data_IF_565352169228
#
_entry.id   IF_565352169228
#
_cell.length_a   1.000
_cell.length_b   1.000
_cell.length_c   1.000
_cell.angle_alpha   90.00
_cell.angle_beta   90.00
_cell.angle_gamma   90.00
#
_symmetry.space_group_name_H-M   'P 1'
#
loop_
_entity.id
_entity.type
_entity.pdbx_description
1 polymer ?
#
# COMPACT_ATOMS: atom_id res chain seq x y z
N UNK A 1 39.98 -2.78 59.69
CA UNK A 1 38.92 -3.48 59.02
C UNK A 1 38.60 -2.55 58.31
N UNK A 2 38.48 -1.25 58.67
CA UNK A 2 37.72 -0.28 58.19
C UNK A 2 38.44 0.97 57.47
N UNK A 3 39.43 0.77 56.82
CA UNK A 3 40.51 1.51 55.92
C UNK A 3 40.78 0.83 54.88
N UNK A 4 40.36 -0.23 53.99
CA UNK A 4 40.64 -1.27 53.20
C UNK A 4 38.92 -1.19 52.04
N UNK A 5 38.15 -0.79 52.29
CA UNK A 5 36.79 -0.58 51.23
C UNK A 5 37.38 0.86 50.38
N UNK A 6 37.15 2.18 50.62
CA UNK A 6 37.72 2.76 49.81
C UNK A 6 38.72 2.58 48.71
N UNK A 7 39.77 1.72 49.17
CA UNK A 7 40.65 1.32 48.17
C UNK A 7 40.30 0.13 47.26
N UNK A 8 39.45 -0.39 47.27
CA UNK A 8 38.80 -1.41 46.69
C UNK A 8 37.76 -0.61 45.53
N UNK A 9 37.11 0.04 45.96
CA UNK A 9 36.43 0.81 45.04
C UNK A 9 36.82 1.45 44.03
N UNK A 10 37.52 2.32 44.33
CA UNK A 10 38.78 2.91 43.20
C UNK A 10 39.45 1.96 42.15
N UNK A 11 39.69 0.46 42.59
CA UNK A 11 39.98 -0.25 41.81
C UNK A 11 39.15 -0.98 40.82
N UNK A 12 38.12 -1.36 41.73
CA UNK A 12 36.88 -1.47 40.53
C UNK A 12 36.40 -0.56 39.76
N UNK A 13 36.64 0.42 39.76
CA UNK A 13 35.69 1.64 39.00
C UNK A 13 36.74 1.67 37.88
N UNK A 14 38.38 1.88 38.15
CA UNK A 14 39.39 1.80 37.27
C UNK A 14 39.31 0.60 36.58
N UNK A 15 39.02 -0.65 36.72
CA UNK A 15 39.13 -1.51 36.18
C UNK A 15 37.43 -2.08 35.13
N UNK A 16 36.85 -1.43 35.25
CA UNK A 16 35.43 -0.76 34.58
C UNK A 16 35.70 0.16 33.30
N UNK A 17 36.19 1.21 34.21
CA UNK A 17 36.54 2.30 32.94
C UNK A 17 37.61 1.60 31.63
N UNK A 18 39.14 0.76 32.18
CA UNK A 18 39.47 -0.03 31.17
C UNK A 18 38.85 -0.72 30.20
N UNK A 19 37.72 -1.50 31.25
CA UNK A 19 36.87 -2.48 30.46
C UNK A 19 35.89 -1.87 29.32
N UNK A 20 35.25 -0.59 29.63
CA UNK A 20 34.69 0.22 28.77
C UNK A 20 35.47 0.55 27.75
N UNK A 21 36.86 1.81 27.58
CA UNK A 21 38.22 1.75 26.98
C UNK A 21 38.20 0.58 25.86
N UNK A 22 38.33 -0.29 26.12
CA UNK A 22 38.83 -1.28 25.55
C UNK A 22 37.46 -2.24 24.52
N UNK A 23 36.24 -1.76 25.04
CA UNK A 23 35.12 -2.34 24.10
C UNK A 23 35.06 -1.53 22.72
N UNK A 24 35.48 0.20 23.42
CA UNK A 24 35.36 1.43 22.32
C UNK A 24 36.29 1.18 21.31
N UNK A 25 37.87 0.54 21.63
CA UNK A 25 38.98 1.05 20.33
C UNK A 25 38.71 -0.61 19.32
N UNK A 26 37.31 -1.50 19.89
CA UNK A 26 37.31 -2.16 18.90
C UNK A 26 36.49 -2.23 17.44
N UNK A 27 35.56 -0.78 17.59
CA UNK A 27 34.69 -0.86 16.65
C UNK A 27 35.85 -0.65 15.40
N UNK A 28 35.72 -1.56 14.52
CA UNK A 28 36.19 -1.28 13.55
C UNK A 28 35.44 -0.59 12.44
N UNK A 29 35.71 0.33 12.28
CA UNK A 29 34.92 0.90 11.27
C UNK A 29 35.06 0.52 9.65
N UNK A 30 33.98 -0.09 9.36
CA UNK A 30 33.83 -0.59 8.09
C UNK A 30 33.31 0.33 7.44
N UNK A 31 34.30 1.02 6.09
CA UNK A 31 33.89 1.73 5.29
C UNK A 31 32.52 1.83 4.91
N UNK A 32 31.59 2.26 5.18
CA UNK A 32 30.32 1.87 4.41
C UNK A 32 30.40 1.70 3.57
N UNK A 33 29.43 0.99 2.82
CA UNK A 33 29.30 0.35 1.40
C UNK A 33 28.98 1.64 0.38
N UNK A 34 29.83 1.72 -0.33
CA UNK A 34 29.65 2.99 -1.99
C UNK A 34 28.54 2.67 -1.89
N UNK A 35 27.71 3.65 -1.48
CA UNK A 35 26.25 3.70 -1.29
C UNK A 35 26.10 4.86 -2.62
N UNK A 36 25.08 4.31 -3.64
CA UNK A 36 24.96 4.98 -4.78
C UNK A 36 24.13 6.41 -4.53
N UNK A 37 24.73 7.72 -4.53
CA UNK A 37 24.22 8.77 -3.96
C UNK A 37 23.19 8.87 -5.52
N UNK A 38 21.91 8.90 -5.66
CA UNK A 38 21.16 8.74 -6.25
C UNK A 38 20.86 10.07 -6.23
N UNK A 39 21.21 11.83 -6.76
CA UNK A 39 20.71 12.52 -7.33
C UNK A 39 19.63 12.67 -7.59
N UNK A 40 17.96 12.75 -7.41
CA UNK A 40 17.49 12.76 -8.20
C UNK A 40 17.38 13.72 -9.04
N UNK A 41 17.11 13.78 -10.42
CA UNK A 41 17.36 15.19 -11.34
C UNK A 41 15.64 15.40 -11.38
N UNK A 42 15.57 16.22 -10.93
CA UNK A 42 13.94 16.68 -10.89
C UNK A 42 13.31 17.04 -12.07
N UNK A 43 13.02 16.43 -12.93
CA UNK A 43 11.97 16.91 -13.85
C UNK A 43 10.72 17.11 -14.16
N UNK A 44 10.19 18.46 -13.88
CA UNK A 44 9.22 18.90 -13.31
C UNK A 44 8.60 19.01 -15.06
N UNK A 45 7.57 17.65 -15.53
CA UNK A 45 6.90 17.45 -16.42
C UNK A 45 6.07 18.98 -16.45
N UNK A 46 6.17 20.05 -16.45
CA UNK A 46 5.44 21.17 -17.06
C UNK A 46 4.02 20.47 -17.84
N UNK A 47 3.62 20.18 -17.72
CA UNK A 47 2.18 20.25 -18.54
C UNK A 47 1.96 21.33 -20.00
N UNK A 48 3.09 21.94 -20.31
CA UNK A 48 3.54 22.39 -21.77
C UNK A 48 2.16 21.74 -22.42
N UNK A 49 0.70 22.29 -22.63
CA UNK A 49 -0.51 21.79 -23.04
C UNK A 49 -0.41 21.66 -24.45
N UNK A 50 -0.20 20.69 -24.82
CA UNK A 50 0.76 19.62 -25.31
C UNK A 50 -0.26 19.88 -27.21
N UNK A 51 -0.07 20.86 -27.75
CA UNK A 51 -1.18 20.40 -28.98
C UNK A 51 -1.46 19.11 -29.63
N UNK A 52 -2.76 19.22 -29.43
CA UNK A 52 -2.99 17.69 -30.05
C UNK A 52 -2.65 16.83 -30.99
N UNK A 53 -1.69 16.19 -31.48
CA UNK A 53 -2.09 15.96 -33.09
C UNK A 53 -3.05 15.63 -33.73
N UNK A 54 -3.08 15.85 -34.95
CA UNK A 54 -4.91 15.41 -35.98
C UNK A 54 -5.12 14.06 -35.28
N UNK A 55 -6.01 13.88 -35.30
CA UNK A 55 -6.72 12.46 -34.89
C UNK A 55 -6.92 11.94 -35.97
N UNK A 56 -6.18 10.86 -35.13
CA UNK A 56 -6.14 9.47 -35.84
C UNK A 56 -7.04 8.89 -36.14
N UNK A 57 -7.73 8.53 -37.50
CA UNK A 57 -9.18 7.42 -37.43
C UNK A 57 -9.09 6.79 -36.13
N UNK A 58 -10.60 7.06 -35.62
CA UNK A 58 -10.79 5.97 -34.49
C UNK A 58 -11.21 4.64 -34.64
N UNK A 59 -10.08 3.51 -34.15
CA UNK A 59 -10.49 2.55 -34.77
C UNK A 59 -11.78 2.11 -33.96
N UNK A 60 -12.61 1.34 -35.64
CA UNK A 60 -14.15 1.02 -35.32
C UNK A 60 -14.34 -0.06 -33.75
N UNK A 61 -15.20 0.24 -33.36
CA UNK A 61 -15.78 0.55 -31.95
C UNK A 61 -15.53 -1.44 -31.38
N UNK A 62 -14.32 -1.78 -30.97
CA UNK A 62 -14.19 -2.84 -30.55
C UNK A 62 -14.95 -3.19 -29.49
N UNK A 63 -15.65 -4.86 -29.37
CA UNK A 63 -16.06 -4.89 -27.95
C UNK A 63 -15.72 -4.66 -26.59
N UNK A 64 -16.09 -4.34 -25.68
CA UNK A 64 -16.01 -3.51 -24.32
C UNK A 64 -14.76 -4.71 -23.44
N UNK A 65 -14.23 -4.28 -23.20
CA UNK A 65 -13.32 -5.08 -22.49
C UNK A 65 -14.10 -6.08 -21.61
N UNK A 66 -14.87 -5.32 -20.95
CA UNK A 66 -15.67 -5.79 -19.85
C UNK A 66 -16.74 -7.32 -20.44
N UNK A 67 -16.84 -7.16 -21.06
CA UNK A 67 -17.31 -8.52 -21.83
C UNK A 67 -16.50 -9.63 -21.87
N UNK A 68 -15.41 -9.88 -21.68
CA UNK A 68 -14.65 -10.74 -21.72
C UNK A 68 -14.60 -11.26 -20.29
N UNK A 69 -14.79 -10.81 -19.06
CA UNK A 69 -14.76 -11.04 -17.82
C UNK A 69 -16.50 -11.34 -17.65
N UNK A 70 -16.33 -12.80 -16.86
CA UNK A 70 -17.83 -12.87 -15.97
C UNK A 70 -17.32 -13.72 -14.68
N UNK A 71 -17.85 -13.01 -13.85
CA UNK A 71 -17.58 -13.46 -12.09
C UNK A 71 -18.38 -14.24 -11.81
N UNK A 72 -19.04 -15.06 -11.07
CA UNK A 72 -19.51 -15.89 -10.85
C UNK A 72 -20.11 -15.74 -9.20
N UNK A 73 -20.78 -16.47 -8.42
CA UNK A 73 -21.22 -16.16 -7.02
C UNK A 73 -20.47 -16.11 -6.24
N UNK A 74 -20.35 -14.99 -4.98
CA UNK A 74 -19.52 -14.88 -4.37
C UNK A 74 -19.95 -15.87 -3.03
N UNK A 75 -18.57 -16.83 -2.48
CA UNK A 75 -18.41 -17.71 -1.71
C UNK A 75 -17.94 -17.61 -0.43
N UNK A 76 -18.37 -17.36 0.85
CA UNK A 76 -17.73 -17.08 1.99
C UNK A 76 -17.22 -18.21 2.41
N UNK A 77 -15.67 -17.92 2.64
CA UNK A 77 -14.11 -18.67 3.21
C UNK A 77 -14.05 -18.63 3.96
N UNK A 78 -14.15 -17.66 5.03
CA UNK A 78 -13.66 -17.05 6.01
C UNK A 78 -14.70 -16.11 7.14
N UNK A 79 -14.51 -16.36 8.00
CA UNK A 79 -15.77 -15.62 9.38
C UNK A 79 -14.93 -15.46 10.03
N UNK A 80 -15.41 -13.55 10.67
CA UNK A 80 -14.79 -13.09 11.75
C UNK A 80 -15.77 -12.14 12.93
N UNK A 81 -15.33 -11.98 13.91
CA UNK A 81 -16.27 -11.07 15.02
C UNK A 81 -15.75 -9.34 14.57
N UNK A 82 -14.97 -9.20 14.07
CA UNK A 82 -14.41 -8.09 13.72
C UNK A 82 -13.62 -8.08 12.53
N UNK A 83 -13.13 -6.16 12.35
CA UNK A 83 -12.80 -5.81 10.84
C UNK A 83 -11.83 -6.95 10.13
N UNK A 84 -12.27 -7.29 9.01
CA UNK A 84 -11.21 -8.25 8.14
C UNK A 84 -10.30 -7.15 6.97
N UNK A 85 -8.96 -6.78 6.73
CA UNK A 85 -8.42 -6.52 6.07
C UNK A 85 -7.78 -7.41 4.97
N UNK A 86 -7.97 -7.24 3.62
CA UNK A 86 -7.48 -8.30 3.04
C UNK A 86 -5.69 -7.65 2.53
N UNK A 87 -4.64 -7.82 2.86
CA UNK A 87 -3.61 -7.30 1.73
C UNK A 87 -3.50 -7.56 0.32
N UNK A 88 -2.83 -9.09 0.89
CA UNK A 88 -2.80 -9.53 -0.71
C UNK A 88 -2.51 -11.04 -0.80
N UNK A 89 -2.71 -11.44 -2.07
CA UNK A 89 -2.51 -13.17 -2.29
C UNK A 89 -0.85 -13.45 -2.35
N UNK A 90 -0.53 -14.60 -1.15
CA UNK A 90 0.42 -14.90 -1.42
C UNK A 90 1.01 -15.75 -3.11
N UNK A 91 2.56 -15.60 -3.43
CA UNK A 91 2.93 -15.99 -4.42
C UNK A 91 1.90 -17.30 -4.87
N UNK A 92 1.98 -18.76 -3.75
CA UNK A 92 0.76 -19.66 -4.34
C UNK A 92 -0.26 -19.75 -4.76
N UNK A 93 -1.20 -18.68 -4.98
CA UNK A 93 -2.63 -18.28 -4.99
C UNK A 93 -3.84 -19.48 -4.33
N UNK A 94 -2.77 -19.79 -2.74
CA UNK A 94 -3.69 -20.42 -1.93
C UNK A 94 -4.30 -20.01 -0.56
N UNK A 95 -2.70 -18.73 -0.19
CA UNK A 95 -2.94 -18.60 0.73
C UNK A 95 -3.27 -16.52 0.51
N UNK A 96 -3.69 -16.23 1.58
CA UNK A 96 -4.07 -14.85 1.63
C UNK A 96 -3.20 -13.95 3.18
N UNK A 97 -2.70 -12.76 2.53
CA UNK A 97 -2.33 -12.02 3.55
C UNK A 97 -3.64 -11.06 4.17
N UNK A 98 -3.57 -11.27 5.16
CA UNK A 98 -5.05 -10.61 6.49
C UNK A 98 -4.42 -9.96 7.80
N UNK A 99 -5.52 -8.83 7.43
CA UNK A 99 -5.37 -8.04 8.72
C UNK A 99 -7.15 -8.34 9.56
N UNK A 100 -6.83 -8.93 10.61
CA UNK A 100 -7.42 -8.79 11.76
C UNK A 100 -7.80 -8.11 12.90
N UNK A 101 -8.68 -7.14 12.84
CA UNK A 101 -8.75 -6.76 14.10
C UNK A 101 -9.05 -6.85 15.16
N UNK A 102 -8.45 -6.99 16.36
CA UNK A 102 -8.82 -7.76 17.79
C UNK A 102 -10.36 -7.07 18.45
N UNK A 103 -11.34 -7.62 19.10
CA UNK A 103 -12.44 -7.01 19.49
C UNK A 103 -11.75 -6.67 21.00
N UNK A 104 -12.40 -4.85 21.36
CA UNK A 104 -12.24 -4.55 22.49
C UNK A 104 -10.83 -4.10 22.72
N UNK A 105 -9.78 -4.35 21.45
CA UNK A 105 -9.08 -3.28 21.78
C UNK A 105 -8.24 -2.78 20.22
N UNK A 106 -7.48 -1.58 20.66
CA UNK A 106 -7.13 -1.34 19.42
C UNK A 106 -6.05 -2.25 18.95
N UNK A 107 -5.81 -3.40 18.87
CA UNK A 107 -4.91 -3.85 18.25
C UNK A 107 -5.29 -4.52 17.28
N UNK A 108 -4.30 -5.22 16.40
CA UNK A 108 -4.97 -6.25 15.11
C UNK A 108 -3.83 -7.48 15.01
N UNK A 109 -4.18 -8.45 14.97
CA UNK A 109 -3.37 -9.64 14.08
C UNK A 109 -2.55 -9.46 12.61
N UNK A 110 -1.83 -9.74 11.74
CA UNK A 110 -1.46 -10.18 10.93
C UNK A 110 -1.38 -11.86 10.37
N UNK A 111 -2.00 -12.04 9.81
CA UNK A 111 -1.91 -13.62 9.23
C UNK A 111 -2.25 -14.01 7.77
N UNK A 112 -1.45 -15.46 7.47
CA UNK A 112 -2.15 -16.35 6.63
C UNK A 112 -3.32 -17.00 7.07
N UNK A 113 -4.00 -17.03 5.66
CA UNK A 113 -5.41 -17.75 5.91
C UNK A 113 -5.38 -18.74 4.28
N UNK A 114 -5.02 -20.36 4.51
CA UNK A 114 -5.38 -21.00 3.26
C UNK A 114 -7.24 -21.06 3.14
N UNK A 115 -7.19 -20.53 2.01
CA UNK A 115 -8.15 -20.69 1.56
C UNK A 115 -9.35 -21.87 1.23
N UNK A 116 -8.73 -22.92 0.99
CA UNK A 116 -9.26 -24.10 0.72
C UNK A 116 -8.99 -25.04 1.77
N UNK A 117 -8.00 -24.89 2.47
CA UNK A 117 -8.05 -26.05 3.93
C UNK A 117 -8.59 -25.05 5.16
N UNK A 118 -8.75 -23.42 5.00
CA UNK A 118 -9.21 -22.89 6.31
C UNK A 118 -8.27 -22.40 7.31
N UNK A 119 -6.86 -23.35 7.13
CA UNK A 119 -5.80 -22.98 7.81
C UNK A 119 -5.34 -21.64 7.97
N UNK A 120 -5.09 -20.75 9.30
CA UNK A 120 -4.26 -19.84 9.75
C UNK A 120 -3.46 -20.06 10.28
N UNK A 121 -2.87 -18.95 10.21
CA UNK A 121 -1.38 -18.98 10.61
C UNK A 121 -1.16 -17.34 11.14
N UNK A 122 -1.12 -17.12 12.60
CA UNK A 122 -0.27 -15.59 13.28
C UNK A 122 0.81 -15.98 12.59
N UNK A 123 1.15 -14.38 11.91
CA UNK A 123 2.96 -13.96 11.49
C UNK A 123 2.98 -13.04 12.94
N UNK A 124 2.30 -11.69 12.69
CA UNK A 124 2.46 -10.59 13.97
C UNK A 124 1.01 -9.86 14.89
N UNK A 125 1.50 -9.28 15.99
CA UNK A 125 0.31 -8.53 16.35
C UNK A 125 0.64 -6.90 16.54
N UNK A 126 0.04 -6.00 16.40
CA UNK A 126 0.30 -4.84 16.71
C UNK A 126 -0.91 -4.19 16.65
N UNK A 127 -0.47 -2.66 17.48
CA UNK A 127 -1.55 -1.46 17.30
C UNK A 127 -1.98 -1.38 15.80
N UNK A 128 -3.42 -0.96 15.90
CA UNK A 128 -3.86 -1.24 14.80
C UNK A 128 -3.06 0.13 14.04
N UNK A 129 -2.74 0.01 12.90
CA UNK A 129 -2.08 1.07 12.11
C UNK A 129 -2.40 1.14 10.68
N UNK A 130 -2.56 2.57 10.18
CA UNK A 130 -3.16 2.61 8.62
C UNK A 130 -1.98 2.38 7.69
N UNK A 131 -0.49 1.54 8.18
CA UNK A 131 0.34 1.38 7.22
C UNK A 131 -0.03 -0.38 6.88
N UNK A 132 -0.19 -0.41 5.81
CA UNK A 132 -0.05 -1.87 5.18
C UNK A 132 0.75 -2.99 5.01
N UNK A 133 1.08 -4.22 5.74
CA UNK A 133 1.93 -4.74 5.99
C UNK A 133 2.16 -5.12 4.71
N UNK A 134 3.15 -5.69 4.06
CA UNK A 134 3.90 -6.19 2.95
C UNK A 134 4.38 -7.76 3.15
N UNK A 135 4.24 -8.54 1.82
CA UNK A 135 5.30 -9.87 1.68
C UNK A 135 6.43 -9.56 1.09
N UNK A 136 7.30 -9.95 1.43
CA UNK A 136 8.40 -9.68 1.04
C UNK A 136 8.68 -11.35 0.44
N UNK A 137 8.22 -11.44 -1.00
CA UNK A 137 7.91 -12.99 -1.17
C UNK A 137 9.71 -13.81 -1.72
N UNK A 138 10.45 -12.74 -1.91
CA UNK A 138 12.29 -13.48 -2.56
C UNK A 138 12.56 -13.67 -0.77
N UNK A 139 12.54 -13.06 -0.12
CA UNK A 139 12.87 -12.85 1.44
C UNK A 139 12.02 -13.93 2.32
N UNK A 140 11.31 -14.33 1.75
CA UNK A 140 9.76 -15.30 2.44
C UNK A 140 9.54 -14.51 3.98
N UNK A 141 9.15 -13.27 3.95
CA UNK A 141 9.33 -12.37 5.02
C UNK A 141 7.83 -11.45 5.26
N UNK A 142 7.19 -11.27 6.02
CA UNK A 142 6.83 -10.04 6.35
C UNK A 142 7.44 -9.25 7.08
N UNK A 143 7.05 -7.92 6.37
CA UNK A 143 7.93 -6.26 7.01
C UNK A 143 6.41 -5.39 7.15
N UNK A 144 6.39 -5.24 8.72
CA UNK A 144 5.71 -4.01 9.10
C UNK A 144 6.29 -2.92 9.80
N UNK A 145 5.28 -1.91 9.97
CA UNK A 145 5.34 -1.02 10.74
C UNK A 145 4.30 -1.20 11.69
N UNK A 146 5.25 -0.75 13.52
CA UNK A 146 4.43 -1.15 14.54
C UNK A 146 4.90 0.40 15.34
N UNK A 147 3.63 1.15 16.80
CA UNK A 147 3.88 1.50 17.15
C UNK A 147 4.71 1.44 18.48
N UNK A 148 5.87 1.19 19.05
CA UNK A 148 5.78 0.26 20.52
C UNK A 148 4.95 0.96 21.69
N UNK A 149 5.01 2.45 20.94
CA UNK A 149 4.49 3.11 22.42
C UNK A 149 2.95 3.80 22.32
N UNK A 150 1.98 3.88 21.93
CA UNK A 150 0.79 4.35 21.13
C UNK A 150 0.55 6.18 21.17
N UNK A 151 1.31 6.40 22.43
CA UNK A 151 1.61 7.91 22.49
C UNK A 151 2.75 8.69 21.77
N UNK A 152 3.50 7.57 21.44
CA UNK A 152 4.72 7.99 20.30
C UNK A 152 4.56 7.95 19.28
N UNK A 153 4.89 8.98 18.86
CA UNK A 153 4.72 9.34 16.50
C UNK A 153 5.69 8.43 16.29
N UNK A 154 6.23 7.19 16.60
CA UNK A 154 7.77 6.72 16.65
C UNK A 154 7.23 5.85 16.11
N UNK A 155 8.10 5.14 15.08
CA UNK A 155 7.27 3.77 14.39
C UNK A 155 8.91 3.17 14.26
N UNK A 156 8.56 1.06 14.74
CA UNK A 156 9.49 0.71 14.06
C UNK A 156 9.47 -0.16 13.16
N UNK A 157 10.25 -0.87 12.20
CA UNK A 157 9.86 -1.67 11.03
C UNK A 157 10.34 -2.67 12.22
N UNK A 158 9.76 -3.97 11.43
CA UNK A 158 9.40 -5.17 12.34
C UNK A 158 9.69 -5.92 11.13
N UNK A 159 10.16 -7.25 11.19
CA UNK A 159 10.22 -8.61 10.42
C UNK A 159 9.73 -9.71 10.99
N UNK A 160 8.76 -10.85 10.22
CA UNK A 160 8.61 -11.49 10.72
C UNK A 160 8.28 -12.74 9.57
N UNK A 161 8.96 -13.88 9.77
CA UNK A 161 8.94 -14.96 8.63
C UNK A 161 7.32 -16.29 9.18
N UNK A 162 7.35 -17.16 8.19
CA UNK A 162 6.30 -18.47 8.63
C UNK A 162 7.69 -19.23 9.85
N UNK A 163 8.20 -18.79 10.01
CA UNK A 163 8.95 -20.12 10.87
C UNK A 163 9.50 -19.67 11.98
N UNK A 164 9.43 -18.38 12.55
CA UNK A 164 9.28 -17.46 13.50
C UNK A 164 8.38 -17.62 14.93
N UNK A 165 8.92 -18.35 15.60
CA UNK A 165 7.71 -17.99 17.04
C UNK A 165 7.48 -17.08 17.71
N UNK A 166 7.17 -16.25 17.00
CA UNK A 166 6.13 -14.79 17.10
C UNK A 166 7.78 -13.59 17.74
N UNK A 167 9.24 -13.96 17.37
CA UNK A 167 10.07 -13.10 17.35
C UNK A 167 10.28 -11.85 16.33
N UNK A 168 9.55 -11.29 16.52
CA UNK A 168 9.99 -10.24 15.63
C UNK A 168 11.24 -9.70 15.75
N UNK A 169 12.06 -9.49 14.34
CA UNK A 169 13.33 -8.76 14.24
C UNK A 169 13.06 -7.45 13.80
N UNK A 170 14.56 -6.46 14.82
CA UNK A 170 14.36 -5.29 14.35
C UNK A 170 15.73 -5.00 13.86
N UNK A 171 15.45 -4.37 12.44
CA UNK A 171 16.88 -4.51 11.79
C UNK A 171 17.58 -3.38 12.37
N UNK A 172 19.16 -3.95 12.28
CA UNK A 172 20.07 -2.92 13.16
C UNK A 172 20.22 -1.27 12.51
N UNK A 173 20.37 -0.77 13.00
CA UNK A 173 20.82 0.61 12.59
C UNK A 173 19.34 1.74 11.96
N UNK A 174 18.10 0.86 12.07
CA UNK A 174 16.62 1.57 11.67
C UNK A 174 16.29 1.80 13.22
N UNK A 175 16.16 2.79 13.13
CA UNK A 175 15.50 2.93 15.43
C UNK A 175 14.63 3.61 14.84
N UNK A 176 14.04 4.36 13.91
CA UNK A 176 12.58 5.03 13.73
C UNK A 176 12.34 5.31 12.01
N UNK A 177 11.35 5.16 12.03
CA UNK A 177 10.60 4.91 10.38
C UNK A 177 9.63 5.87 10.71
N UNK A 178 9.14 6.70 9.36
CA UNK A 178 7.83 7.18 8.89
C UNK A 178 6.77 5.63 9.18
N UNK A 179 5.63 6.29 9.35
CA UNK A 179 4.72 4.56 9.03
C UNK A 179 4.85 4.24 8.31
N UNK A 180 4.84 4.87 7.02
CA UNK A 180 4.96 3.90 5.61
C UNK A 180 6.42 3.08 5.34
N UNK A 181 5.95 2.02 4.75
CA UNK A 181 6.39 1.10 4.17
C UNK A 181 6.19 0.55 2.68
N UNK A 182 7.09 0.13 2.42
CA UNK A 182 6.33 -0.45 0.44
C UNK A 182 7.34 -1.68 0.40
N UNK A 183 7.38 -2.42 -0.30
CA UNK A 183 8.25 -3.31 -0.72
C UNK A 183 8.04 -4.45 -1.43
N UNK A 184 8.82 -5.13 -2.06
CA UNK A 184 8.55 -6.14 -3.53
C UNK A 184 9.72 -7.45 -3.47
N UNK A 185 9.31 -8.31 -3.62
CA UNK A 185 11.07 -9.45 -3.86
C UNK A 185 11.64 -9.46 -2.74
N UNK A 186 13.28 -8.54 -2.52
CA UNK A 186 13.90 -8.53 -0.97
C UNK A 186 14.15 -6.87 -0.87
N UNK A 187 13.29 -6.11 -1.81
CA UNK A 187 13.40 -4.70 -1.50
C UNK A 187 12.18 -3.97 -0.40
N UNK A 188 12.75 -3.48 0.18
CA UNK A 188 12.19 -2.52 1.24
C UNK A 188 12.32 -0.92 1.19
N UNK A 189 11.54 0.09 0.85
CA UNK A 189 11.60 1.49 0.74
C UNK A 189 10.95 1.90 2.29
N UNK A 190 11.81 2.44 2.82
CA UNK A 190 11.67 3.00 4.20
C UNK A 190 11.30 4.30 4.25
N UNK A 191 11.06 5.05 4.85
CA UNK A 191 10.93 6.71 5.15
C UNK A 191 12.28 7.09 6.44
N UNK A 192 12.93 7.50 6.63
CA UNK A 192 13.64 7.52 7.87
C UNK A 192 14.61 8.96 7.75
N UNK A 193 14.17 10.08 8.64
CA UNK A 193 14.82 11.15 9.33
C UNK A 193 14.78 12.06 7.85
N UNK A 194 13.50 12.17 7.24
CA UNK A 194 13.00 12.81 5.60
C UNK A 194 13.81 12.32 4.73
N UNK A 195 14.33 11.20 5.03
CA UNK A 195 15.15 10.56 3.55
C UNK A 195 14.01 8.94 3.12
N UNK A 196 14.35 9.05 1.66
CA UNK A 196 13.40 7.28 1.18
C UNK A 196 15.29 6.84 1.28
N UNK A 197 14.84 5.19 1.97
CA UNK A 197 15.73 4.35 2.23
C UNK A 197 15.22 3.30 0.95
N UNK A 198 16.22 2.82 0.31
CA UNK A 198 15.66 1.65 -0.46
C UNK A 198 16.92 0.45 0.42
N UNK A 199 16.12 -0.45 1.44
CA UNK A 199 16.93 -1.51 1.79
C UNK A 199 16.48 -2.82 0.49
N UNK A 200 17.58 -3.62 0.92
CA UNK A 200 17.77 -5.40 0.51
C UNK A 200 17.39 -5.89 1.32
N UNK A 201 16.67 -6.76 2.01
CA UNK A 201 16.62 -7.74 2.94
C UNK A 201 17.40 -8.93 2.32
N UNK A 202 18.46 -9.62 3.19
CA UNK A 202 19.08 -10.52 2.48
C UNK A 202 18.38 -11.83 3.68
N UNK A 203 19.06 -12.69 3.90
CA UNK A 203 19.01 -13.93 4.43
C UNK A 203 19.50 -13.71 6.25
N UNK A 204 18.72 -14.14 7.17
CA UNK A 204 18.54 -13.86 8.54
C UNK A 204 18.23 -12.44 8.53
N UNK A 205 17.46 -11.63 7.68
CA UNK A 205 17.07 -10.69 8.25
C UNK A 205 18.08 -9.39 7.76
N UNK A 206 19.40 -9.26 7.79
CA UNK A 206 20.28 -8.19 7.28
C UNK A 206 19.95 -7.68 6.38
N UNK A 207 19.92 -6.38 6.57
CA UNK A 207 19.66 -5.33 5.12
C UNK A 207 21.01 -4.61 5.04
N UNK A 208 20.61 -4.47 3.51
CA UNK A 208 22.21 -3.53 3.05
C UNK A 208 21.40 -2.19 2.43
N UNK A 209 22.04 -1.28 2.96
CA UNK A 209 21.19 -0.03 1.86
C UNK A 209 21.84 -0.05 0.77
N UNK A 210 20.49 0.20 -0.05
CA UNK A 210 20.98 0.40 -1.89
C UNK A 210 20.78 1.83 -2.26
N UNK A 211 20.01 2.76 -1.91
CA UNK A 211 19.74 3.87 -2.23
C UNK A 211 19.59 4.92 -1.34
N UNK A 212 20.03 6.34 -0.91
CA UNK A 212 19.25 7.02 -0.11
C UNK A 212 18.54 8.57 -1.44
N UNK A 213 17.33 8.76 -0.90
CA UNK A 213 17.46 9.66 -1.99
C UNK A 213 16.44 10.93 -0.69
N UNK A 214 16.46 12.39 -1.22
CA UNK A 214 16.47 13.49 -0.38
C UNK A 214 14.77 13.51 -1.19
N UNK A 215 13.93 13.58 -0.08
CA UNK A 215 12.42 13.94 -0.37
C UNK A 215 12.33 15.26 -0.63
N UNK A 216 12.61 15.98 0.15
CA UNK A 216 12.63 17.97 0.57
C UNK A 216 12.78 18.10 -0.65
N UNK A 217 13.69 17.97 -1.27
CA UNK A 217 14.38 18.20 -2.98
C UNK A 217 13.39 17.94 -3.99
N UNK A 218 12.28 17.08 -3.51
CA UNK A 218 11.70 16.82 -4.21
C UNK A 218 10.08 17.29 -3.98
N UNK A 219 10.08 17.82 -3.43
CA UNK A 219 8.85 18.42 -2.70
C UNK A 219 7.64 18.10 -1.94
N UNK A 220 8.29 16.84 -1.11
CA UNK A 220 7.71 16.40 0.00
C UNK A 220 8.37 16.57 1.19
N UNK A 221 7.23 16.56 1.92
CA UNK A 221 7.11 16.45 4.00
C UNK A 221 7.01 15.67 3.96
N UNK A 222 8.29 14.11 4.20
CA UNK A 222 7.45 12.90 4.56
C UNK A 222 8.08 12.55 6.33
N UNK A 223 8.28 13.97 6.81
CA UNK A 223 8.48 14.18 8.62
C UNK A 223 7.26 14.50 8.81
N UNK A 224 6.34 15.41 8.00
CA UNK A 224 5.07 15.83 8.35
C UNK A 224 3.69 14.51 8.75
N UNK A 225 3.86 14.48 9.78
CA UNK A 225 2.43 13.45 10.18
C UNK A 225 1.41 13.62 9.17
N UNK A 226 1.06 15.00 8.86
CA UNK A 226 0.01 15.27 8.09
C UNK A 226 -0.27 14.80 7.23
N UNK A 227 0.83 15.09 5.98
CA UNK A 227 1.15 14.58 5.06
C UNK A 227 0.80 13.07 4.64
N UNK A 228 1.12 12.75 5.44
CA UNK A 228 0.51 10.91 5.29
C UNK A 228 1.44 10.55 3.92
N UNK A 229 2.63 10.53 3.99
CA UNK A 229 3.61 10.17 2.53
C UNK A 229 3.27 8.26 2.96
N UNK A 230 3.55 8.36 0.93
CA UNK A 230 3.11 6.91 0.89
C UNK A 230 3.84 6.43 -0.10
N UNK A 231 3.82 5.56 -0.36
CA UNK A 231 4.78 4.73 -1.61
C UNK A 231 4.07 3.34 -1.73
N UNK A 232 4.19 3.04 -3.07
CA UNK A 232 3.66 1.71 -3.86
C UNK A 232 5.15 1.43 -5.30
N UNK A 233 5.27 0.12 -4.88
CA UNK A 233 6.29 -0.27 -6.00
C UNK A 233 5.63 -1.13 -7.51
N UNK A 234 5.99 -0.70 -8.42
CA UNK A 234 5.91 -1.25 -9.04
C UNK A 234 5.84 -2.72 -9.75
N UNK A 235 5.23 -3.45 -10.18
CA UNK A 235 5.17 -4.99 -10.33
C UNK A 235 7.06 -5.48 -11.06
N UNK A 236 7.67 -4.56 -11.14
CA UNK A 236 8.90 -4.72 -11.96
C UNK A 236 9.74 -4.80 -10.69
N UNK A 237 9.74 -3.73 -9.76
CA UNK A 237 10.19 -3.08 -9.15
C UNK A 237 11.63 -2.32 -9.31
N UNK A 238 11.30 -1.92 -10.40
CA UNK A 238 12.01 -0.71 -11.14
C UNK A 238 11.60 0.76 -11.10
N UNK A 239 10.10 0.99 -10.73
CA UNK A 239 9.80 1.91 -10.53
C UNK A 239 9.10 2.38 -9.35
N UNK A 240 8.89 3.41 -8.16
CA UNK A 240 8.18 3.85 -7.37
C UNK A 240 6.93 5.07 -7.24
N UNK A 241 5.91 4.62 -7.40
CA UNK A 241 5.27 5.95 -6.91
C UNK A 241 5.30 6.33 -5.50
N UNK A 242 5.16 7.45 -5.39
CA UNK A 242 5.60 8.53 -4.30
C UNK A 242 4.82 9.78 -4.02
N UNK A 243 3.79 9.39 -2.63
CA UNK A 243 2.55 10.22 -2.78
C UNK A 243 1.84 10.87 -1.67
N UNK A 244 1.32 12.11 -1.40
CA UNK A 244 1.24 12.65 -0.14
C UNK A 244 0.03 13.74 -0.53
N UNK A 245 -0.30 14.01 0.20
CA UNK A 245 -1.57 15.52 0.21
C UNK A 245 -1.58 16.67 -0.37
N UNK A 246 0.22 16.83 -0.60
CA UNK A 246 1.34 17.79 -1.68
C UNK A 246 1.27 17.62 -3.23
N UNK A 247 1.89 15.95 -2.92
CA UNK A 247 1.61 15.65 -4.55
C UNK A 247 2.08 14.11 -5.12
N UNK A 248 2.14 13.72 -6.27
CA UNK A 248 2.40 12.56 -6.84
C UNK A 248 3.75 12.66 -7.38
N UNK A 249 4.34 11.60 -7.73
CA UNK A 249 5.61 11.53 -8.50
C UNK A 249 5.86 9.92 -8.47
N UNK A 250 6.34 9.61 -9.81
CA UNK A 250 7.02 8.59 -9.68
C UNK A 250 8.37 8.42 -10.42
N UNK A 251 8.92 7.68 -9.45
CA UNK A 251 10.76 7.30 -8.88
C UNK A 251 11.06 6.24 -9.98
N UNK A 252 11.62 6.29 -11.08
CA UNK A 252 12.40 5.49 -11.89
C UNK A 252 14.44 5.22 -10.88
N UNK A 253 14.08 3.60 -10.52
CA UNK A 253 15.08 3.66 -9.50
C UNK A 253 16.68 3.30 -10.27
N UNK A 254 16.43 3.02 -11.73
CA UNK A 254 17.42 2.35 -12.57
C UNK A 254 18.07 4.14 -12.84
N UNK A 255 17.19 4.56 -13.63
CA UNK A 255 17.72 5.98 -14.34
C UNK A 255 18.20 7.14 -12.88
N UNK A 256 17.29 7.17 -11.60
CA UNK A 256 17.17 7.72 -10.44
C UNK A 256 16.22 9.41 -11.08
N UNK A 257 15.41 8.97 -12.30
CA UNK A 257 14.73 10.40 -12.42
C UNK A 257 13.54 9.76 -11.69
N UNK A 258 13.25 11.25 -11.09
CA UNK A 258 11.95 11.54 -10.54
C UNK A 258 10.80 12.66 -11.30
N UNK A 259 9.75 12.24 -11.40
CA UNK A 259 9.04 12.69 -12.44
C UNK A 259 7.46 13.13 -11.86
N UNK A 260 7.40 14.55 -11.90
CA UNK A 260 5.70 14.79 -10.85
C UNK A 260 4.57 14.82 -11.71
N UNK A 261 3.15 14.53 -11.11
CA UNK A 261 1.79 14.44 -12.04
C UNK A 261 1.61 15.33 -11.67
N UNK A 262 1.08 16.18 -12.38
CA UNK A 262 -0.64 16.97 -11.89
C UNK A 262 -2.08 16.56 -12.72
N UNK A 263 -2.11 16.34 -11.19
CA UNK A 263 -3.82 15.62 -11.26
C UNK A 263 -4.99 16.02 -11.54
N UNK A 264 -4.79 17.30 -11.95
CA UNK A 264 -5.67 18.13 -12.37
C UNK A 264 -6.49 19.10 -10.94
N UNK A 265 -7.59 20.18 -10.59
CA UNK A 265 -8.13 20.80 -9.49
C UNK A 265 -9.17 20.39 -9.50
N UNK A 266 -9.74 19.95 -8.52
CA UNK A 266 -11.46 20.35 -8.08
C UNK A 266 -12.00 21.65 -8.10
N UNK A 267 -13.11 22.13 -8.98
CA UNK A 267 -14.15 23.61 -9.05
C UNK A 267 -15.17 23.34 -8.42
N UNK A 268 -15.67 22.18 -7.86
CA UNK A 268 -16.95 22.09 -7.31
C UNK A 268 -17.06 22.65 -5.88
N UNK A 269 -18.01 23.58 -5.54
CA UNK A 269 -17.76 24.07 -4.28
C UNK A 269 -18.30 22.71 -3.10
N UNK A 270 -19.16 21.60 -3.74
CA UNK A 270 -19.88 21.21 -2.62
C UNK A 270 -18.59 19.83 -2.36
N UNK A 271 -17.26 19.78 -3.11
CA UNK A 271 -15.95 18.85 -2.78
C UNK A 271 -15.11 19.39 -2.26
N UNK A 272 -15.25 21.14 -2.25
CA UNK A 272 -13.71 21.91 -1.91
C UNK A 272 -12.90 22.39 -3.11
N UNK A 273 -12.89 23.40 -2.63
CA UNK A 273 -11.83 23.86 -4.41
C UNK A 273 -10.09 23.21 -4.00
N UNK A 274 -9.46 22.76 -4.84
CA UNK A 274 -7.85 22.46 -4.89
C UNK A 274 -7.13 21.80 -5.56
N UNK A 275 -6.15 21.18 -5.56
CA UNK A 275 -5.52 20.67 -6.05
C UNK A 275 -5.51 19.07 -5.87
N UNK A 276 -6.08 18.26 -6.51
CA UNK A 276 -6.41 16.45 -6.38
C UNK A 276 -5.01 16.17 -5.83
N UNK A 277 -5.08 15.08 -4.83
CA UNK A 277 -3.91 14.70 -4.22
C UNK A 277 -3.79 12.84 -3.91
N UNK A 278 -2.94 12.24 -3.88
CA UNK A 278 -3.58 10.71 -4.02
C UNK A 278 -3.88 10.00 -2.26
N UNK A 279 -4.89 9.43 -2.21
CA UNK A 279 -5.04 8.44 -1.12
C UNK A 279 -4.25 7.49 -1.20
N UNK A 280 -4.29 6.59 -2.58
CA UNK A 280 -4.08 5.14 -2.48
C UNK A 280 -3.77 4.84 -3.73
N UNK A 281 -2.64 4.24 -4.24
CA UNK A 281 -2.36 3.80 -5.35
C UNK A 281 -1.82 2.44 -5.87
N UNK A 282 -2.08 1.66 -6.51
CA UNK A 282 -2.02 0.47 -7.33
C UNK A 282 -1.57 0.33 -8.96
N UNK A 283 -0.29 0.23 -8.84
CA UNK A 283 0.35 -0.54 -10.30
C UNK A 283 -0.66 -1.61 -11.11
N UNK A 284 -0.52 -1.52 -12.47
CA UNK A 284 -0.67 -2.51 -13.37
C UNK A 284 0.34 -3.32 -13.21
N UNK A 285 -0.20 -4.70 -13.45
CA UNK A 285 1.02 -5.91 -13.35
C UNK A 285 1.90 -5.38 -14.59
N UNK A 286 2.10 -4.67 -15.50
CA UNK A 286 2.63 -4.38 -16.69
C UNK A 286 3.64 -3.26 -16.15
N UNK A 287 3.22 -2.45 -15.01
CA UNK A 287 4.35 -1.44 -14.68
C UNK A 287 3.70 0.36 -15.46
N UNK A 288 3.16 -0.01 -16.78
CA UNK A 288 1.99 1.12 -17.29
C UNK A 288 1.64 2.31 -17.00
N UNK A 289 0.48 1.25 -16.64
CA UNK A 289 -0.44 2.68 -15.83
C UNK A 289 -0.68 2.29 -14.30
N UNK A 290 -1.07 3.09 -13.33
CA UNK A 290 -1.11 3.05 -12.11
C UNK A 290 -3.17 3.92 -11.64
N UNK A 291 -3.39 2.86 -11.09
CA UNK A 291 -4.36 3.71 -10.35
C UNK A 291 -4.85 4.38 -9.23
N UNK A 292 -5.48 5.42 -8.61
CA UNK A 292 -4.89 5.59 -8.23
C UNK A 292 -6.66 6.34 -7.57
N UNK A 293 -6.30 6.07 -6.18
CA UNK A 293 -7.96 6.85 -5.50
C UNK A 293 -7.27 8.35 -5.19
N UNK A 294 -8.19 9.58 -5.60
CA UNK A 294 -7.70 10.81 -5.76
C UNK A 294 -8.94 11.55 -4.96
N UNK A 295 -9.11 12.50 -4.22
CA UNK A 295 -9.31 13.40 -3.27
C UNK A 295 -8.96 15.11 -3.39
N UNK A 296 -9.67 15.60 -3.03
CA UNK A 296 -9.20 16.98 -2.71
C UNK A 296 -9.74 17.69 -1.02
N UNK A 297 -8.82 18.72 -0.77
CA UNK A 297 -9.50 19.36 0.58
C UNK A 297 -8.13 18.93 1.37
N UNK A 298 -8.12 19.63 2.79
CA UNK A 298 -6.75 19.24 3.66
C UNK A 298 -7.18 17.77 4.08
N UNK A 299 -6.48 17.57 4.77
CA UNK A 299 -6.68 15.78 5.74
C UNK A 299 -5.82 16.84 6.76
N UNK A 300 -6.41 17.89 7.65
CA UNK A 300 -6.44 18.22 8.59
C UNK A 300 -7.27 17.69 9.61
N UNK A 301 -7.75 16.10 9.73
CA UNK A 301 -8.73 15.11 10.33
C UNK A 301 -10.10 15.41 10.24
N UNK A 302 -10.55 15.71 9.22
CA UNK A 302 -11.64 16.12 8.14
C UNK A 302 -11.90 14.77 7.61
N UNK A 303 -13.22 14.11 7.74
CA UNK A 303 -13.52 13.22 6.65
C UNK A 303 -13.63 13.29 5.26
N UNK A 304 -13.12 12.93 4.58
CA UNK A 304 -12.95 13.04 2.99
C UNK A 304 -14.20 13.23 2.43
N UNK A 305 -14.15 14.54 1.73
CA UNK A 305 -15.47 14.81 0.95
C UNK A 305 -15.83 14.00 0.17
N UNK A 306 -15.23 13.20 -0.58
CA UNK A 306 -15.26 12.14 -1.69
C UNK A 306 -13.92 11.36 -2.19
N UNK A 307 -13.76 9.87 -2.67
CA UNK A 307 -12.93 10.06 -3.79
C UNK A 307 -13.05 9.26 -5.16
N UNK A 308 -12.08 9.83 -5.90
CA UNK A 308 -12.63 9.26 -7.37
C UNK A 308 -11.46 8.41 -7.66
N UNK A 309 -11.78 7.39 -8.69
CA UNK A 309 -11.31 6.58 -9.48
C UNK A 309 -9.89 7.77 -10.23
N UNK A 310 -8.87 7.97 -9.92
CA UNK A 310 -8.24 7.69 -11.83
C UNK A 310 -6.96 7.00 -12.05
N UNK A 311 -7.29 6.92 -13.20
CA UNK A 311 -5.94 6.02 -13.96
C UNK A 311 -4.65 6.85 -14.78
N UNK A 312 -3.57 6.57 -14.44
CA UNK A 312 -2.37 7.68 -15.21
C UNK A 312 -1.83 6.49 -15.83
N UNK A 313 -1.69 6.90 -17.01
CA UNK A 313 -0.59 6.43 -18.11
C UNK A 313 0.79 7.30 -17.80
N UNK A 314 1.91 6.22 -17.27
CA UNK A 314 2.87 6.88 -16.70
C UNK A 314 4.15 6.98 -17.79
N UNK A 315 3.70 6.80 -19.01
CA UNK A 315 4.94 6.91 -20.33
C UNK A 315 4.10 7.94 -20.28
N UNK A 316 3.10 8.85 -20.80
CA UNK A 316 2.70 9.84 -21.73
C UNK A 316 2.34 10.98 -20.66
N UNK A 317 1.89 10.62 -19.30
CA UNK A 317 1.28 11.39 -18.45
C UNK A 317 -0.33 11.77 -18.23
N UNK A 318 -0.83 11.00 -19.04
CA UNK A 318 -2.49 10.97 -19.10
C UNK A 318 -3.13 10.52 -18.16
N UNK A 319 -4.01 10.72 -18.00
CA UNK A 319 -4.80 10.36 -17.18
C UNK A 319 -6.61 10.42 -17.48
N UNK A 320 -7.50 9.58 -17.16
CA UNK A 320 -8.63 10.13 -16.76
C UNK A 320 -9.09 9.60 -15.24
N UNK A 321 -10.26 10.56 -14.91
CA UNK A 321 -10.53 10.66 -13.82
C UNK A 321 -12.04 10.00 -13.82
N UNK A 322 -12.82 9.45 -12.67
CA UNK A 322 -14.39 8.71 -12.53
C UNK A 322 -14.54 8.53 -11.88
N UNK A 323 -15.60 9.30 -11.67
CA UNK A 323 -16.48 8.81 -10.16
C UNK A 323 -17.29 7.67 -10.42
N UNK A 324 -17.25 6.97 -9.36
CA UNK A 324 -17.80 5.60 -8.78
C UNK A 324 -18.07 6.09 -7.42
N UNK A 325 -19.62 6.38 -7.08
CA UNK A 325 -20.47 5.76 -6.10
C UNK A 325 -20.23 7.16 -5.56
N UNK A 326 -19.80 7.73 -4.11
CA UNK A 326 -19.11 8.32 -3.56
C UNK A 326 -17.85 8.63 -2.84
N UNK A 327 -17.49 7.33 -2.45
CA UNK A 327 -15.80 7.08 -2.54
C UNK A 327 -15.98 5.92 -2.82
N UNK A 328 -14.43 5.97 -3.96
CA UNK A 328 -13.84 4.86 -3.99
C UNK A 328 -12.91 4.60 -3.01
N UNK A 329 -13.11 3.02 -2.34
CA UNK A 329 -12.54 2.68 -0.92
C UNK A 329 -11.23 1.66 -0.79
N UNK A 330 -11.28 1.00 -2.29
CA UNK A 330 -9.87 0.34 -2.74
C UNK A 330 -10.05 -0.16 -4.25
N UNK A 331 -8.71 -0.44 -4.65
CA UNK A 331 -9.32 -0.96 -6.24
C UNK A 331 -8.08 -2.11 -6.22
N UNK A 332 -8.04 -2.91 -7.29
CA UNK A 332 -7.43 -3.77 -7.39
C UNK A 332 -7.05 -4.30 -8.99
N UNK A 333 -5.72 -4.38 -9.76
CA UNK A 333 -6.10 -4.82 -11.13
C UNK A 333 -5.89 -6.26 -11.19
N UNK A 334 -6.65 -6.71 -12.09
CA UNK A 334 -6.50 -8.15 -12.55
C UNK A 334 -5.09 -7.94 -13.24
N UNK A 335 -4.46 -9.56 -13.25
CA UNK A 335 -3.49 -9.63 -13.44
C UNK A 335 -3.38 -9.69 -15.54
N UNK A 336 -3.81 -9.40 -15.97
CA UNK A 336 -3.52 -9.16 -17.26
C UNK A 336 -3.47 -7.34 -17.58
N UNK A 337 -3.56 -6.53 -16.40
CA UNK A 337 -3.57 -5.19 -16.67
C UNK A 337 -4.57 -4.12 -17.09
N UNK A 338 -5.36 -4.70 -17.44
CA UNK A 338 -6.50 -4.54 -18.39
C UNK A 338 -7.98 -4.17 -17.86
N UNK A 339 -8.00 -4.59 -16.67
CA UNK A 339 -9.11 -4.55 -15.97
C UNK A 339 -8.99 -3.81 -14.24
N UNK A 340 -10.11 -3.44 -13.62
CA UNK A 340 -9.56 -3.26 -12.23
C UNK A 340 -10.97 -3.82 -11.67
N UNK A 341 -10.92 -4.62 -10.46
CA UNK A 341 -12.15 -4.48 -9.70
C UNK A 341 -11.87 -3.06 -8.45
N UNK A 342 -12.97 -2.57 -8.43
CA UNK A 342 -13.16 -1.54 -7.54
C UNK A 342 -14.41 -1.41 -6.42
N UNK A 343 -13.64 -1.46 -5.47
CA UNK A 343 -14.95 -1.02 -3.98
C UNK A 343 -15.40 0.45 -3.89
N UNK A 344 -16.64 0.65 -3.76
CA UNK A 344 -17.00 2.08 -3.96
C UNK A 344 -18.29 2.07 -3.01
N UNK A 345 -18.49 3.39 -2.01
CA UNK A 345 -19.69 3.62 -0.66
C UNK A 345 -20.61 4.25 -1.63
N UNK A 346 -21.55 3.35 -2.49
CA UNK A 346 -22.93 3.68 -3.05
C UNK A 346 -23.82 4.33 -1.95
N UNK A 347 -23.65 4.59 -1.15
CA UNK A 347 -24.31 5.00 0.10
C UNK A 347 -24.11 5.39 1.73
N UNK A 348 -24.33 5.98 2.18
CA UNK A 348 -24.33 5.48 4.05
C UNK A 348 -26.30 5.39 4.19
N UNK A 349 -26.44 4.36 5.35
CA UNK A 349 -27.91 3.71 5.06
C UNK A 349 -28.15 5.27 6.45
N UNK A 350 -29.59 4.67 7.11
CA UNK A 350 -30.29 5.59 8.10
C UNK A 350 -29.57 5.74 9.46
N UNK A 351 -28.43 4.18 10.00
CA UNK A 351 -27.62 3.80 10.90
C UNK A 351 -26.90 4.77 10.61
N UNK A 352 -26.04 5.17 9.77
CA UNK A 352 -24.62 5.59 9.08
C UNK A 352 -23.85 4.50 8.93
N UNK A 353 -24.12 3.96 8.41
CA UNK A 353 -23.12 2.74 7.87
C UNK A 353 -23.10 2.69 6.46
N UNK A 354 -22.10 2.97 6.12
CA UNK A 354 -21.52 3.00 4.48
C UNK A 354 -22.14 1.50 3.93
N UNK A 355 -22.72 1.34 2.56
CA UNK A 355 -22.88 0.16 1.58
C UNK A 355 -21.84 0.42 0.76
N UNK A 356 -21.35 -0.53 0.50
CA UNK A 356 -19.93 -0.55 -0.88
C UNK A 356 -20.85 -1.64 -1.89
N UNK A 357 -20.39 -1.42 -3.17
CA UNK A 357 -20.20 -1.83 -3.99
C UNK A 357 -18.96 -2.01 -4.91
N UNK A 358 -18.80 -3.55 -5.09
CA UNK A 358 -17.77 -4.11 -6.59
C UNK A 358 -18.37 -3.66 -7.35
N UNK A 359 -17.08 -3.06 -8.89
CA UNK A 359 -17.48 -3.05 -10.18
C UNK A 359 -16.25 -3.24 -10.89
N UNK A 360 -16.08 -3.36 -12.06
CA UNK A 360 -15.32 -3.87 -12.99
C UNK A 360 -15.08 -2.12 -13.62
N UNK A 361 -13.49 -2.17 -13.93
CA UNK A 361 -13.30 -0.10 -14.46
C UNK A 361 -12.90 -0.77 -15.87
N UNK A 362 -12.53 -0.70 -17.18
CA UNK A 362 -11.31 -0.75 -18.08
C UNK A 362 -10.24 0.50 -17.34
N UNK A 363 -9.31 -0.36 -17.51
CA UNK A 363 -7.84 0.59 -17.25
C UNK A 363 -7.34 0.94 -18.46
N UNK A 364 -7.96 0.95 -19.61
CA UNK A 364 -6.94 0.73 -20.56
C UNK A 364 -7.59 2.03 -21.27
N UNK A 365 -8.97 2.66 -21.16
CA UNK A 365 -9.95 3.69 -21.90
C UNK A 365 -9.03 5.20 -21.22
N UNK A 366 -7.96 5.17 -20.64
CA UNK A 366 -7.93 6.82 -20.06
C UNK A 366 -7.00 7.75 -21.23
N UNK A 367 -7.60 7.47 -21.90
CA UNK A 367 -7.29 9.09 -23.05
C UNK A 367 -7.98 10.23 -22.28
N UNK A 368 -7.34 11.54 -22.20
CA UNK A 368 -7.75 12.62 -21.77
C UNK A 368 -9.07 12.70 -22.23
N UNK A 369 -10.28 12.93 -21.56
CA UNK A 369 -11.46 13.48 -22.21
C UNK A 369 -12.23 12.37 -22.08
N UNK A 370 -11.67 10.96 -21.92
CA UNK A 370 -12.70 9.68 -22.01
C UNK A 370 -13.33 9.53 -20.75
N UNK A 371 -14.80 9.23 -21.26
CA UNK A 371 -15.17 8.60 -19.48
C UNK A 371 -14.35 6.93 -19.36
N UNK A 372 -14.23 6.40 -18.41
CA UNK A 372 -13.88 4.94 -18.04
C UNK A 372 -14.86 3.88 -17.77
N UNK A 373 -15.10 3.13 -18.80
CA UNK A 373 -15.77 2.65 -18.93
C UNK A 373 -16.43 1.26 -17.67
N UNK A 374 -17.60 1.18 -16.56
CA UNK A 374 -17.16 0.17 -15.58
C UNK A 374 -19.22 -0.37 -15.81
N UNK A 375 -19.02 -1.10 -14.59
CA UNK A 375 -20.17 -2.56 -14.38
C UNK A 375 -20.04 -2.68 -13.01
N UNK A 376 -21.00 -2.48 -12.39
CA UNK A 376 -21.70 -3.09 -11.14
C UNK A 376 -21.88 -4.54 -10.79
N UNK A 377 -20.97 -4.91 -9.99
CA UNK A 377 -20.75 -6.41 -9.98
C UNK A 377 -22.21 -6.51 -8.89
N UNK A 378 -23.56 -7.34 -9.17
CA UNK A 378 -24.12 -8.05 -8.51
C UNK A 378 -24.46 -7.26 -7.27
N UNK A 379 -25.64 -6.07 -7.34
CA UNK A 379 -26.25 -5.31 -6.43
C UNK A 379 -27.03 -5.96 -5.68
N UNK A 380 -26.91 -7.28 -5.15
CA UNK A 380 -27.43 -8.23 -4.27
C UNK A 380 -26.80 -8.03 -3.19
N UNK A 381 -25.47 -7.99 -3.54
CA UNK A 381 -24.10 -8.02 -2.38
C UNK A 381 -23.67 -6.65 -1.69
N UNK A 382 -23.69 -6.90 -0.22
CA UNK A 382 -22.80 -5.96 0.55
C UNK A 382 -21.15 -6.08 0.77
N UNK A 383 -20.78 -5.23 -0.48
CA UNK A 383 -18.97 -5.60 -0.18
C UNK A 383 -18.67 -4.50 0.75
N UNK A 384 -17.30 -4.97 1.15
CA UNK A 384 -16.22 -3.91 1.85
C UNK A 384 -15.91 -4.04 3.36
N UNK A 385 -14.65 -3.26 3.68
CA UNK A 385 -14.23 -3.89 4.62
C UNK A 385 -13.09 -2.95 5.07
N UNK A 386 -11.57 -2.46 5.08
CA UNK A 386 -10.84 -1.59 5.41
C UNK A 386 -10.41 -1.16 4.29
N UNK A 387 -10.37 0.17 4.26
CA UNK A 387 -10.28 1.31 3.23
C UNK A 387 -8.49 1.01 2.88
N UNK A 388 -8.22 0.27 1.42
CA UNK A 388 -7.23 0.40 0.79
C UNK A 388 -6.45 -1.08 0.80
N UNK A 389 -7.41 -1.93 1.85
CA UNK A 389 -7.01 -3.15 2.23
C UNK A 389 -8.28 -4.01 2.12
N UNK A 390 -8.85 -4.28 1.07
CA UNK A 390 -10.43 -4.93 0.83
C UNK A 390 -10.05 -5.95 -0.38
N UNK A 391 -9.44 -5.84 -1.34
CA UNK A 391 -9.49 -6.24 -2.55
C UNK A 391 -8.28 -6.74 -3.08
N UNK A 392 -8.12 -8.38 -3.23
CA UNK A 392 -6.94 -8.97 -4.13
C UNK A 392 -6.90 -9.87 -5.38
N UNK A 393 -6.14 -10.26 -6.10
CA UNK A 393 -6.59 -11.10 -7.37
C UNK A 393 -5.89 -12.28 -7.13
N UNK A 394 -6.15 -13.21 -7.46
CA UNK A 394 -5.48 -14.80 -7.77
C UNK A 394 -4.33 -13.90 -8.57
N UNK A 395 -3.08 -14.37 -8.75
CA UNK A 395 -1.89 -14.16 -9.79
C UNK A 395 -2.77 -15.11 -10.84
N UNK A 396 -3.34 -16.27 -10.81
CA UNK A 396 -3.80 -17.24 -11.88
C UNK A 396 -5.06 -16.65 -12.55
N UNK A 397 -5.23 -15.54 -12.07
CA UNK A 397 -6.76 -14.37 -12.65
C UNK A 397 -7.89 -15.51 -12.84
N UNK A 398 -7.87 -16.23 -11.57
CA UNK A 398 -9.20 -17.30 -11.41
C UNK A 398 -9.75 -16.72 -9.92
N UNK A 399 -9.68 -16.09 -9.81
CA UNK A 399 -10.37 -15.71 -8.04
C UNK A 399 -9.73 -13.95 -7.67
N UNK A 400 -11.12 -13.48 -7.04
CA UNK A 400 -11.10 -12.41 -6.52
C UNK A 400 -11.78 -12.53 -5.18
N UNK A 401 -10.69 -12.06 -4.19
CA UNK A 401 -11.24 -12.07 -2.49
C UNK A 401 -11.24 -10.63 -2.37
N UNK A 402 -12.31 -10.92 -1.02
CA UNK A 402 -13.14 -9.58 -1.49
C UNK A 402 -13.91 -10.08 0.42
N UNK A 403 -13.74 -8.70 1.24
CA UNK A 403 -14.66 -8.74 2.45
C UNK A 403 -15.99 -8.06 2.15
N UNK A 404 -17.07 -9.10 2.77
CA UNK A 404 -18.38 -9.35 2.18
C UNK A 404 -19.27 -9.63 3.57
N UNK A 405 -19.33 -8.29 4.12
CA UNK A 405 -20.22 -8.77 5.76
C UNK A 405 -21.91 -8.53 5.72
N UNK A 406 -22.04 -9.81 6.51
CA UNK A 406 -23.01 -9.59 6.81
C UNK A 406 -24.01 -8.91 7.74
N UNK A 407 -25.09 -8.10 7.48
CA UNK A 407 -25.74 -7.26 8.28
C UNK A 407 -26.88 -8.11 8.97
N UNK A 408 -26.54 -7.88 10.25
CA UNK A 408 -28.01 -8.37 10.85
C UNK A 408 -29.04 -7.71 11.56
N UNK A 409 -30.08 -8.02 11.06
CA UNK A 409 -30.94 -6.94 11.40
C UNK A 409 -31.67 -6.69 12.60
N UNK A 410 -30.18 -6.69 13.41
CA UNK A 410 -30.34 -6.06 15.27
C UNK A 410 -30.11 -4.36 15.55
N UNK A 411 -30.93 -4.05 16.88
CA UNK A 411 -30.35 -2.44 16.88
C UNK A 411 -29.49 -2.62 18.44
N UNK A 412 -28.24 -2.32 18.19
CA UNK A 412 -27.40 -1.70 17.13
C UNK A 412 -27.13 -3.25 16.24
N UNK A 413 -26.75 -2.27 14.25
CA UNK A 413 -26.49 -3.33 13.83
C UNK A 413 -25.14 -4.26 14.49
N UNK A 414 -25.26 -5.83 14.24
CA UNK A 414 -24.45 -6.05 14.36
C UNK A 414 -23.43 -6.51 12.88
N UNK A 415 -22.85 -6.28 12.50
CA UNK A 415 -21.83 -6.88 11.45
C UNK A 415 -20.86 -7.83 11.58
N UNK A 416 -21.25 -9.17 10.82
CA UNK A 416 -20.60 -10.28 10.86
C UNK A 416 -19.81 -10.25 10.34
N UNK A 417 -18.24 -10.05 10.15
CA UNK A 417 -17.43 -10.15 9.34
C UNK A 417 -17.45 -11.18 8.50
N UNK A 418 -17.48 -10.77 7.26
CA UNK A 418 -17.28 -12.10 6.28
C UNK A 418 -16.06 -11.94 4.77
N UNK A 419 -15.63 -13.14 4.90
CA UNK A 419 -14.54 -12.71 3.57
C UNK A 419 -14.96 -13.87 2.32
N UNK A 420 -15.25 -13.56 1.27
CA UNK A 420 -15.77 -14.07 0.06
C UNK A 420 -14.52 -14.46 -1.08
N UNK A 421 -14.91 -15.46 -1.78
CA UNK A 421 -13.94 -15.58 -2.88
C UNK A 421 -14.99 -15.31 -3.93
N UNK A 422 -14.52 -15.13 -5.43
CA UNK A 422 -15.41 -14.40 -6.42
C UNK A 422 -14.81 -15.15 -7.53
N UNK A 423 -15.24 -16.67 -7.93
CA UNK A 423 -13.92 -17.40 -9.50
C UNK A 423 -14.64 -16.18 -10.44
N UNK A 424 -13.80 -15.98 -11.41
CA UNK A 424 -13.58 -15.41 -12.86
C UNK A 424 -12.90 -16.32 -13.46
N UNK A 425 -13.80 -15.99 -14.83
CA UNK A 425 -13.87 -16.68 -16.21
C UNK A 425 -13.43 -15.44 -16.69
N UNK A 426 -12.31 -15.19 -17.68
CA UNK A 426 -11.69 -14.64 -17.93
C UNK A 426 -11.54 -15.49 -19.64
N UNK A 427 -12.46 -14.54 -20.66
CA UNK A 427 -11.46 -15.25 -21.67
C UNK A 427 -10.81 -14.37 -22.52
N UNK A 428 -9.40 -15.15 -22.64
CA UNK A 428 -8.68 -14.55 -23.43
C UNK A 428 -8.78 -14.05 -24.77
N UNK A 429 -8.43 -12.59 -24.76
CA UNK A 429 -8.11 -11.77 -25.71
C UNK A 429 -7.65 -12.53 -26.91
N UNK A 430 -8.08 -12.85 -28.34
CA UNK A 430 -7.82 -13.73 -28.94
C UNK A 430 -7.08 -12.46 -30.04
N UNK A 431 -5.32 -12.35 -29.73
CA UNK A 431 -4.78 -11.49 -30.04
C UNK A 431 -4.70 -11.74 -31.39
N UNK A 432 -5.23 -10.72 -32.46
CA UNK A 432 -5.60 -10.30 -33.67
C UNK A 432 -4.17 -10.68 -33.95
N UNK A 433 -3.46 -11.89 -35.48
CA UNK A 433 -2.22 -11.39 -35.58
C UNK A 433 -2.23 -10.15 -36.37
#
# INVERSE_FOLDING_TARGET
MKRILPALFVVVALLIVAALVVRFNNYTIQQPPTTLNIRPTLLIAENETARSPLPTPLPTATASALDNIRLGEPRVVFTHSSAIGVIEWLPNSQEVLLTLQQPDVLTETIETLNITSGQRRLLAARASEPSRPIWLGKADRLAYSMRPNPEEVVYELRFSGPSDDQSSQRPEGVDRIAPTISGRGDRLLIVHNGQVRVLRIGPNDQSTEESVIDLKDAGFDPDNWRTRFRSEWSSSGDKVALYDTQGFAILDLQSGLLRRYGLGEEQSEAYGYGPRWVYDARWSPDGERIALITTVGETDGTSLAYSDLTILNTSTGDFANQKIGRFVTDVAWLPDGYLLAVLAVLGIDQVGVERQGLFLADGMTSTAGHQLEFRQITSDYDFGGTWGMSLAWTSNRSMLIVPCPRRLQQNPPIVEARLCTIPADIKTRQENP
#
